data_IF_178249813051
#
_entry.id   IF_178249813051
#
_cell.length_a   1.000
_cell.length_b   1.000
_cell.length_c   1.000
_cell.angle_alpha   90.00
_cell.angle_beta   90.00
_cell.angle_gamma   90.00
#
_symmetry.space_group_name_H-M   'P 1'
#
loop_
_entity.id
_entity.type
_entity.pdbx_description
1 polymer ?
#
# COMPACT_ATOMS: atom_id res chain seq x y z
N UNK A 1 -2.23 -14.42 21.80
CA UNK A 1 -1.97 -12.59 21.00
C UNK A 1 -1.87 -11.96 22.14
N UNK A 2 -0.65 -11.24 22.56
CA UNK A 2 -0.65 -10.08 23.51
C UNK A 2 -0.37 -8.90 22.87
N UNK A 3 -0.70 -8.20 23.09
CA UNK A 3 -0.26 -6.17 22.67
C UNK A 3 -0.06 -6.15 21.02
N UNK A 4 -0.84 -5.88 20.57
CA UNK A 4 -0.62 -5.30 18.90
C UNK A 4 -0.06 -3.76 19.57
N UNK A 5 1.46 -3.62 19.14
CA UNK A 5 2.17 -2.89 19.02
C UNK A 5 1.54 -1.47 18.39
N UNK A 6 1.65 -0.35 19.57
CA UNK A 6 0.88 0.89 18.68
C UNK A 6 2.14 1.71 18.31
N UNK A 7 2.53 1.57 17.22
CA UNK A 7 3.85 2.48 16.32
C UNK A 7 3.35 3.51 15.89
N UNK A 8 2.11 4.23 16.48
CA UNK A 8 1.68 5.73 15.58
C UNK A 8 2.86 6.91 16.42
N UNK A 9 3.46 6.72 17.43
CA UNK A 9 4.40 7.02 17.75
C UNK A 9 5.80 7.37 16.64
N UNK A 10 5.74 6.01 15.92
CA UNK A 10 6.74 6.03 15.43
C UNK A 10 6.71 6.28 13.76
N UNK A 11 5.94 5.93 13.28
CA UNK A 11 5.10 6.55 11.77
C UNK A 11 4.95 8.22 11.86
N UNK A 12 4.16 8.37 12.82
CA UNK A 12 3.37 9.76 12.45
C UNK A 12 4.47 10.81 12.28
N UNK A 13 5.97 10.70 12.52
CA UNK A 13 6.79 12.08 12.46
C UNK A 13 7.14 12.00 10.84
N UNK A 14 7.47 10.10 10.29
CA UNK A 14 7.91 10.28 9.39
C UNK A 14 6.56 10.56 7.73
N UNK A 15 5.32 10.43 8.28
CA UNK A 15 4.70 10.18 7.52
C UNK A 15 3.87 11.90 7.31
N UNK A 16 4.16 13.01 8.13
CA UNK A 16 3.88 14.54 8.37
C UNK A 16 5.32 15.15 7.42
N UNK A 17 6.64 14.40 7.67
CA UNK A 17 7.65 14.94 6.82
C UNK A 17 7.96 14.62 5.52
N UNK A 18 7.18 13.53 5.30
CA UNK A 18 6.56 13.26 3.65
C UNK A 18 5.80 14.26 2.91
N UNK A 19 4.53 14.40 3.69
CA UNK A 19 3.74 15.22 3.29
C UNK A 19 3.81 16.67 2.81
N UNK A 20 5.20 17.20 4.07
CA UNK A 20 5.56 18.16 4.07
C UNK A 20 6.69 19.10 2.85
N UNK A 21 7.56 17.71 2.27
CA UNK A 21 8.48 17.40 1.60
C UNK A 21 8.41 17.16 0.03
N UNK A 22 7.21 16.46 0.06
CA UNK A 22 6.78 15.59 -0.94
C UNK A 22 5.04 15.90 -1.39
N UNK A 23 4.82 16.89 -2.00
CA UNK A 23 3.29 17.43 -2.30
C UNK A 23 2.95 16.33 -3.55
N UNK A 24 4.11 15.63 -3.93
CA UNK A 24 2.79 14.49 -4.93
C UNK A 24 2.57 13.18 -4.29
N UNK A 25 3.09 13.23 -2.80
CA UNK A 25 3.06 12.19 -2.33
C UNK A 25 1.85 12.04 -1.28
N UNK A 26 1.33 10.65 -1.12
CA UNK A 26 0.13 10.45 -0.38
C UNK A 26 -0.39 9.08 0.04
N UNK A 27 -0.66 8.87 1.19
CA UNK A 27 -1.19 7.82 1.46
C UNK A 27 -2.62 7.59 1.09
N UNK A 28 -2.55 6.15 -0.01
CA UNK A 28 -3.83 5.37 -0.42
C UNK A 28 -4.65 4.30 0.02
N UNK A 29 -4.07 3.81 1.63
CA UNK A 29 -5.06 2.94 2.50
C UNK A 29 -3.78 2.28 3.13
N UNK A 30 -4.29 1.86 4.39
CA UNK A 30 -3.93 0.53 5.35
C UNK A 30 -3.10 1.50 6.68
N UNK A 31 -3.48 3.19 6.90
CA UNK A 31 -2.49 4.06 7.50
C UNK A 31 -2.50 2.99 8.60
N UNK A 32 -3.73 2.76 9.62
CA UNK A 32 -4.27 2.60 10.75
C UNK A 32 -3.77 0.83 10.85
N UNK A 33 -3.97 0.05 10.06
CA UNK A 33 -2.90 -0.79 10.61
C UNK A 33 -1.61 -1.04 10.73
N UNK A 34 -1.11 0.19 10.11
CA UNK A 34 0.62 -0.33 10.08
C UNK A 34 0.79 1.16 11.92
N UNK A 35 -0.10 1.66 12.00
CA UNK A 35 -0.48 1.91 13.12
C UNK A 35 -0.55 1.33 14.15
N UNK A 36 -1.06 0.31 14.13
CA UNK A 36 -1.16 -0.75 15.20
C UNK A 36 -0.60 -1.71 14.78
N UNK A 37 0.51 -1.48 14.13
CA UNK A 37 1.72 -2.51 14.11
C UNK A 37 1.71 -4.04 13.89
N UNK A 38 0.42 -3.81 12.79
CA UNK A 38 -0.04 -5.38 11.73
C UNK A 38 0.28 -4.95 10.31
N UNK A 39 0.91 -3.95 9.84
CA UNK A 39 0.60 -3.55 8.55
C UNK A 39 1.91 -2.54 7.89
N UNK A 40 1.54 -2.17 7.24
CA UNK A 40 2.42 -1.45 5.82
C UNK A 40 1.96 0.16 5.90
N UNK A 41 2.52 1.17 5.10
CA UNK A 41 1.88 2.09 4.76
C UNK A 41 2.11 2.14 3.27
N UNK A 42 0.77 1.83 2.79
CA UNK A 42 0.78 2.21 1.57
C UNK A 42 0.55 3.40 0.84
N UNK A 43 1.67 3.85 -0.21
CA UNK A 43 1.42 5.21 -0.36
C UNK A 43 1.55 5.14 -1.97
N UNK A 44 0.64 6.09 -2.75
CA UNK A 44 2.00 7.19 -4.23
C UNK A 44 2.24 7.95 -4.13
N UNK A 45 3.47 7.98 -4.66
CA UNK A 45 3.94 9.22 -5.37
C UNK A 45 4.42 9.08 -6.44
N UNK A 46 5.04 10.10 -7.07
CA UNK A 46 5.78 10.59 -8.46
C UNK A 46 7.17 9.90 -8.48
N UNK A 47 7.63 9.37 -9.74
CA UNK A 47 8.76 8.37 -9.66
C UNK A 47 9.97 9.39 -9.22
N UNK A 48 10.01 10.59 -9.60
CA UNK A 48 11.34 11.38 -9.55
C UNK A 48 11.01 11.76 -8.16
N UNK A 49 10.35 11.84 -7.40
CA UNK A 49 10.25 12.13 -5.59
C UNK A 49 10.98 10.40 -5.22
N UNK A 50 10.88 9.30 -5.74
CA UNK A 50 11.75 8.19 -4.36
C UNK A 50 12.78 8.07 -4.01
N UNK A 51 13.65 8.99 -4.97
CA UNK A 51 15.20 8.78 -3.96
C UNK A 51 14.98 9.28 -3.42
N UNK A 52 14.64 10.98 -3.00
CA UNK A 52 14.39 11.80 -1.73
C UNK A 52 13.24 11.03 -1.11
N UNK A 53 12.30 10.14 -1.25
CA UNK A 53 11.41 9.46 -0.22
C UNK A 53 12.09 9.02 0.38
N UNK A 54 13.42 8.12 -0.27
CA UNK A 54 14.02 7.12 0.59
C UNK A 54 14.79 7.88 1.29
N UNK A 55 15.74 8.45 0.59
CA UNK A 55 16.41 9.37 2.01
C UNK A 55 15.90 9.66 3.29
N UNK A 56 14.53 10.70 3.25
CA UNK A 56 13.88 10.65 4.42
C UNK A 56 13.81 9.36 5.12
N UNK A 57 13.22 8.33 4.73
CA UNK A 57 12.72 7.01 5.01
C UNK A 57 14.12 6.73 5.58
N UNK A 58 15.41 6.48 4.90
CA UNK A 58 16.31 6.48 5.66
C UNK A 58 16.64 6.73 6.72
N UNK A 59 17.19 8.65 6.62
CA UNK A 59 16.80 9.13 8.08
C UNK A 59 16.29 8.55 9.11
N UNK A 60 15.23 8.47 8.87
CA UNK A 60 14.09 8.57 10.17
C UNK A 60 14.43 7.20 10.48
N UNK A 61 14.81 6.00 9.56
CA UNK A 61 14.77 4.61 10.17
C UNK A 61 16.02 4.50 11.55
N UNK A 62 17.23 5.71 10.77
CA UNK A 62 18.07 5.83 11.59
C UNK A 62 18.15 6.71 12.65
N UNK A 63 17.46 7.45 12.67
CA UNK A 63 17.45 8.34 14.06
C UNK A 63 16.28 7.09 15.16
N UNK A 64 15.19 6.28 14.94
CA UNK A 64 14.72 5.78 15.20
C UNK A 64 15.44 3.99 15.63
N UNK A 65 16.30 3.78 15.19
CA UNK A 65 17.35 2.55 15.88
C UNK A 65 17.02 1.30 14.95
N UNK A 66 16.21 1.93 13.72
CA UNK A 66 15.88 0.83 12.97
C UNK A 66 16.55 0.44 12.11
N UNK A 67 17.20 -0.78 11.55
CA UNK A 67 17.66 -0.90 10.43
C UNK A 67 18.08 -2.49 10.20
N UNK A 68 18.88 -2.67 9.82
CA UNK A 68 19.39 -2.30 7.73
C UNK A 68 18.07 -1.99 7.34
N UNK A 69 18.27 -0.77 6.32
CA UNK A 69 17.25 -0.50 5.48
C UNK A 69 17.38 -0.84 3.97
N UNK A 70 16.23 -2.08 3.69
CA UNK A 70 16.10 -2.98 2.79
C UNK A 70 15.24 -2.15 1.56
N UNK A 71 15.73 -1.70 0.06
CA UNK A 71 15.01 -1.59 -0.86
C UNK A 71 14.88 -2.77 -2.01
N UNK A 72 13.57 -2.55 -1.82
CA UNK A 72 12.84 -3.78 -2.84
C UNK A 72 12.35 -2.87 -4.43
N UNK A 73 12.72 -3.22 -5.28
CA UNK A 73 12.33 -2.61 -6.59
C UNK A 73 11.51 -3.97 -7.86
N UNK A 74 11.66 -5.05 -6.94
CA UNK A 74 11.09 -6.15 -7.94
C UNK A 74 9.38 -6.14 -7.90
N UNK A 75 8.66 -5.51 -7.15
CA UNK A 75 7.70 -5.05 -7.41
C UNK A 75 7.02 -4.15 -8.25
N UNK A 76 6.25 -4.17 -9.37
CA UNK A 76 5.98 -3.05 -10.55
C UNK A 76 5.32 -2.04 -9.78
N UNK A 77 5.88 -1.07 -10.83
CA UNK A 77 4.70 0.20 -9.84
C UNK A 77 6.16 1.00 -8.92
N UNK A 78 6.50 0.42 -8.37
CA UNK A 78 7.31 1.24 -7.23
C UNK A 78 8.33 0.86 -5.87
N UNK A 79 8.82 1.17 -5.55
CA UNK A 79 9.94 0.41 -4.65
C UNK A 79 8.94 0.39 -3.43
N UNK A 80 9.54 -0.60 -2.79
CA UNK A 80 9.53 -0.64 -1.23
C UNK A 80 10.51 -0.65 -0.17
N UNK A 81 10.66 0.46 0.49
CA UNK A 81 11.25 0.79 1.78
C UNK A 81 11.22 -0.10 2.90
N UNK A 82 12.17 -0.89 3.13
CA UNK A 82 11.56 -1.98 4.74
C UNK A 82 12.80 -1.56 5.86
N UNK A 83 12.61 -1.40 6.80
CA UNK A 83 13.31 -1.67 8.31
C UNK A 83 12.99 -2.23 8.78
N UNK A 84 14.00 -2.99 9.52
CA UNK A 84 14.02 -4.05 10.51
C UNK A 84 13.90 -3.44 11.86
N UNK A 85 13.00 -3.56 12.81
CA UNK A 85 13.17 -3.64 14.15
C UNK A 85 13.85 -4.65 14.96
N UNK A 86 14.66 -3.92 15.45
CA UNK A 86 15.26 -5.48 16.62
C UNK A 86 14.45 -5.82 17.73
N UNK A 87 13.40 -5.34 17.48
CA UNK A 87 12.82 -5.67 18.77
C UNK A 87 11.52 -6.65 18.75
N UNK A 88 11.48 -6.80 17.11
CA UNK A 88 10.08 -6.53 16.44
C UNK A 88 10.43 -7.60 15.56
N UNK A 89 9.10 -8.95 15.54
CA UNK A 89 9.35 -9.86 14.23
C UNK A 89 8.80 -9.42 12.94
N UNK A 90 7.80 -8.08 12.96
CA UNK A 90 7.65 -7.57 12.29
C UNK A 90 8.24 -6.54 10.97
N UNK A 91 8.51 -6.01 10.41
CA UNK A 91 8.47 -5.75 8.81
C UNK A 91 8.36 -4.42 9.24
N UNK A 92 9.14 -2.99 9.32
CA UNK A 92 8.32 -1.46 9.35
C UNK A 92 8.79 -1.28 7.84
N UNK A 93 8.07 -0.99 6.99
CA UNK A 93 7.20 -1.31 5.45
C UNK A 93 6.40 -0.01 4.99
N UNK A 94 7.21 0.81 3.65
CA UNK A 94 6.76 1.92 3.04
C UNK A 94 6.86 1.60 2.12
N UNK A 95 5.56 1.68 1.66
CA UNK A 95 5.46 1.66 -0.44
C UNK A 95 4.88 2.59 -0.82
N UNK A 96 5.90 2.81 -1.93
CA UNK A 96 6.09 4.12 -2.89
C UNK A 96 5.58 3.74 -4.32
N UNK A 97 4.18 4.02 -4.34
CA UNK A 97 4.19 3.36 -5.83
C UNK A 97 3.63 4.84 -6.92
N UNK A 98 4.51 4.66 -8.13
CA UNK A 98 3.42 5.59 -9.31
C UNK A 98 1.68 5.25 -9.17
N UNK A 99 1.41 3.83 -9.02
CA UNK A 99 -0.28 3.90 -9.19
C UNK A 99 -0.25 2.26 -9.05
N UNK A 100 -1.72 2.17 -8.91
CA UNK A 100 -2.57 0.76 -8.37
C UNK A 100 -3.11 0.40 -9.74
N UNK A 101 -3.34 -0.58 -9.99
CA UNK A 101 -3.88 -1.38 -10.80
C UNK A 101 -4.91 -2.08 -10.17
N UNK A 102 -5.91 -2.11 -11.29
CA UNK A 102 -7.22 -3.60 -10.84
C UNK A 102 -7.62 -3.77 -12.39
N UNK A 103 -7.95 -5.10 -12.76
CA UNK A 103 -7.69 -5.46 -13.79
C UNK A 103 -7.00 -5.89 -15.36
N UNK A 104 -5.91 -5.10 -14.76
CA UNK A 104 -5.03 -4.82 -15.99
C UNK A 104 -4.82 -3.71 -16.67
N UNK A 105 -5.63 -2.93 -15.41
CA UNK A 105 -5.27 -1.12 -16.16
C UNK A 105 -5.12 -0.40 -15.10
N UNK A 106 -4.79 0.74 -14.91
CA UNK A 106 -4.15 1.95 -13.68
C UNK A 106 -5.72 2.46 -13.19
N UNK A 107 -5.62 2.06 -11.94
CA UNK A 107 -7.07 2.03 -11.37
C UNK A 107 -6.78 3.46 -10.82
N UNK A 108 -5.80 3.89 -10.12
CA UNK A 108 -5.77 5.27 -9.80
C UNK A 108 -4.03 5.37 -10.02
N UNK A 109 -3.37 6.59 -10.43
CA UNK A 109 -1.84 7.40 -10.26
C UNK A 109 -1.98 8.47 -9.04
N UNK A 110 -0.61 9.09 -8.90
CA UNK A 110 0.09 9.68 -8.44
C UNK A 110 -1.23 11.46 -8.10
N UNK A 111 -1.53 11.75 -9.70
CA UNK A 111 -2.34 13.20 -9.95
C UNK A 111 -4.05 12.36 -9.29
N UNK A 112 -4.48 11.58 -9.49
CA UNK A 112 -5.31 11.32 -9.08
C UNK A 112 -5.62 10.91 -8.08
N UNK A 113 -4.85 10.68 -6.66
CA UNK A 113 -4.61 10.12 -5.46
C UNK A 113 -3.87 12.05 -5.06
N UNK A 114 -3.71 12.96 -5.66
CA UNK A 114 -3.73 14.64 -5.14
C UNK A 114 -5.27 14.77 -5.04
N UNK A 115 -5.80 14.68 -5.77
CA UNK A 115 -7.17 15.52 -5.92
C UNK A 115 -8.40 14.61 -5.15
N UNK A 116 -7.46 13.61 -4.50
CA UNK A 116 -8.68 12.44 -4.06
C UNK A 116 -8.22 12.33 -2.33
N UNK A 117 -7.19 13.46 -2.10
CA UNK A 117 -6.69 13.29 -1.11
C UNK A 117 -7.04 15.26 0.07
N UNK A 118 -6.85 14.45 1.37
CA UNK A 118 -6.98 15.55 2.39
C UNK A 118 -5.83 15.47 3.46
N UNK A 119 -5.27 16.64 3.82
CA UNK A 119 -4.35 16.37 4.94
C UNK A 119 -5.73 16.24 6.09
N UNK A 120 -5.22 14.88 6.84
CA UNK A 120 -5.76 14.58 7.90
C UNK A 120 -5.47 15.25 9.13
N UNK A 121 -6.59 14.93 10.31
CA UNK A 121 -6.14 15.98 11.76
C UNK A 121 -4.94 15.89 12.45
N UNK A 122 -4.27 14.27 12.00
CA UNK A 122 -2.86 14.33 12.72
C UNK A 122 -2.33 14.35 11.38
N UNK A 123 -2.33 14.90 10.36
CA UNK A 123 -1.33 16.59 9.39
C UNK A 123 -0.32 15.72 8.48
N UNK A 124 -0.84 14.70 8.17
CA UNK A 124 0.11 14.11 6.91
C UNK A 124 -1.44 13.95 6.19
N UNK A 125 -1.11 13.45 4.95
CA UNK A 125 -1.84 13.45 3.35
C UNK A 125 -2.15 11.98 3.26
N UNK A 126 -3.70 11.88 3.19
CA UNK A 126 -4.38 10.75 2.55
C UNK A 126 -5.63 10.49 1.73
N UNK A 127 -5.73 9.33 1.51
CA UNK A 127 -6.90 9.18 0.59
C UNK A 127 -8.21 9.79 1.59
N UNK A 128 -9.22 10.57 1.12
CA UNK A 128 -10.59 10.50 1.84
C UNK A 128 -10.90 9.44 2.21
N UNK A 129 -11.73 9.01 2.96
CA UNK A 129 -12.09 8.05 3.37
C UNK A 129 -13.04 7.25 2.55
N UNK A 130 -13.97 8.04 1.57
CA UNK A 130 -15.09 7.33 0.58
C UNK A 130 -14.53 7.57 -0.59
N UNK A 131 -13.27 7.85 -0.76
CA UNK A 131 -12.39 7.30 -1.68
C UNK A 131 -11.63 6.33 -1.40
N UNK A 132 -11.05 6.22 -0.49
CA UNK A 132 -10.57 5.08 0.04
C UNK A 132 -11.71 3.84 0.13
N UNK A 133 -12.50 3.87 0.29
CA UNK A 133 -13.83 2.99 0.21
C UNK A 133 -13.64 2.36 -1.09
N UNK A 134 -14.20 3.54 -2.28
CA UNK A 134 -14.28 2.93 -3.50
C UNK A 134 -12.90 1.93 -4.30
N UNK A 135 -11.22 2.66 -3.43
CA UNK A 135 -10.29 1.60 -4.30
C UNK A 135 -10.35 0.54 -3.40
N UNK A 136 -10.65 0.48 -2.44
CA UNK A 136 -11.07 -0.95 -1.40
C UNK A 136 -12.35 -1.95 -1.85
N UNK A 137 -13.11 -1.35 -2.76
CA UNK A 137 -14.87 -1.58 -2.72
C UNK A 137 -13.86 -2.52 -3.90
N UNK A 138 -13.04 -1.91 -5.17
CA UNK A 138 -12.64 -2.65 -6.15
C UNK A 138 -12.00 -3.49 -6.36
N UNK A 139 -10.90 -2.96 -5.50
CA UNK A 139 -9.05 -3.97 -5.00
C UNK A 139 -9.54 -5.11 -4.66
N UNK A 140 -10.36 -5.27 -3.39
CA UNK A 140 -10.87 -6.45 -2.60
C UNK A 140 -12.63 -6.21 -2.32
N UNK A 141 -13.16 -5.65 -2.39
CA UNK A 141 -14.54 -5.78 -2.48
C UNK A 141 -15.28 -7.01 -3.65
N UNK A 142 -14.55 -6.72 -4.82
CA UNK A 142 -15.00 -7.22 -6.19
C UNK A 142 -14.19 -8.33 -6.83
N UNK A 143 -14.99 -9.68 -7.19
CA UNK A 143 -14.66 -10.52 -7.66
C UNK A 143 -14.48 -10.56 -9.27
N UNK A 144 -14.31 -11.58 -9.67
CA UNK A 144 -13.86 -11.48 -11.37
C UNK A 144 -15.46 -11.61 -11.31
N UNK A 145 -15.78 -10.99 -12.79
CA UNK A 145 -17.07 -11.27 -12.80
C UNK A 145 -18.15 -10.23 -12.09
N UNK A 146 -17.63 -9.32 -11.74
CA UNK A 146 -18.62 -8.23 -11.21
C UNK A 146 -19.07 -8.92 -10.28
N UNK A 147 -18.77 -9.62 -8.70
CA UNK A 147 -19.47 -10.84 -7.90
C UNK A 147 -18.75 -10.03 -6.44
N UNK A 148 -19.94 -9.92 -5.53
CA UNK A 148 -19.19 -9.78 -4.10
C UNK A 148 -18.10 -10.13 -3.97
N UNK A 149 -17.42 -9.77 -2.68
CA UNK A 149 -16.52 -10.79 -2.30
C UNK A 149 -16.51 -10.20 -1.07
N UNK A 150 -17.85 -10.82 0.07
CA UNK A 150 -17.71 -10.51 1.30
C UNK A 150 -16.94 -10.22 2.36
N UNK A 151 -15.79 -11.70 2.21
CA UNK A 151 -14.78 -10.98 3.21
C UNK A 151 -14.19 -9.94 2.91
N UNK A 152 -13.83 -9.46 1.61
CA UNK A 152 -12.93 -8.73 1.27
C UNK A 152 -14.24 -7.16 1.56
N UNK A 153 -15.20 -6.94 1.04
CA UNK A 153 -15.78 -5.84 2.27
C UNK A 153 -16.15 -5.47 3.65
N UNK A 154 -16.11 -6.76 4.27
CA UNK A 154 -16.16 -7.09 5.74
C UNK A 154 -14.78 -6.55 6.10
N UNK A 155 -13.64 -7.52 6.04
CA UNK A 155 -12.43 -7.06 6.30
C UNK A 155 -11.67 -5.75 5.80
N UNK A 156 -11.85 -5.42 4.92
CA UNK A 156 -11.90 -3.81 4.43
C UNK A 156 -12.33 -1.95 4.85
N UNK A 157 -13.76 -2.65 5.71
CA UNK A 157 -14.68 -2.16 6.02
C UNK A 157 -15.09 -1.13 5.11
N UNK A 158 -15.38 -1.54 3.57
CA UNK A 158 -15.79 -1.25 2.65
C UNK A 158 -17.18 -0.07 2.67
N UNK A 159 -18.02 -0.39 3.12
CA UNK A 159 -19.25 -0.10 3.44
C UNK A 159 -19.28 1.07 4.40
N UNK A 160 -18.43 0.91 5.55
CA UNK A 160 -18.28 2.27 6.31
C UNK A 160 -17.49 3.50 5.87
N UNK A 161 -16.59 2.79 4.85
CA UNK A 161 -15.89 3.79 4.48
C UNK A 161 -16.16 4.91 3.46
N UNK A 162 -17.06 3.95 2.73
CA UNK A 162 -17.99 4.63 1.79
C UNK A 162 -19.30 5.57 2.62
N UNK A 163 -19.57 5.11 3.71
CA UNK A 163 -21.01 6.17 4.03
C UNK A 163 -20.33 6.80 4.80
N UNK A 164 -19.28 6.96 5.59
CA UNK A 164 -18.52 8.05 6.36
C UNK A 164 -17.94 9.47 5.18
N UNK A 165 -18.18 9.30 4.21
CA UNK A 165 -17.65 10.35 3.17
C UNK A 165 -18.19 9.55 2.14
N UNK A 166 -19.77 10.36 1.61
CA UNK A 166 -20.69 10.23 0.16
C UNK A 166 -20.09 11.52 -0.87
N UNK A 167 -19.47 12.27 -0.43
CA UNK A 167 -18.89 13.39 -1.30
C UNK A 167 -17.62 12.68 -1.97
N UNK A 168 -16.22 11.81 -1.32
CA UNK A 168 -15.24 11.33 -1.62
C UNK A 168 -15.61 10.46 -2.57
N UNK A 169 -16.75 9.70 -1.81
CA UNK A 169 -16.76 8.20 -2.57
C UNK A 169 -17.32 8.36 -4.17
N UNK A 170 -18.34 9.82 -4.34
CA UNK A 170 -18.89 9.75 -5.59
C UNK A 170 -17.57 10.93 -6.20
N UNK A 171 -16.86 12.02 -6.03
CA UNK A 171 -15.30 12.11 -6.38
C UNK A 171 -14.69 10.64 -7.42
N UNK A 172 -14.88 9.81 -6.19
CA UNK A 172 -13.59 8.70 -6.35
C UNK A 172 -13.97 7.92 -7.81
N UNK A 173 -15.56 8.15 -8.16
CA UNK A 173 -16.02 7.03 -9.28
C UNK A 173 -15.61 7.87 -10.65
N UNK A 174 -14.36 9.30 -10.89
CA UNK A 174 -14.13 9.32 -11.76
C UNK A 174 -12.75 8.48 -12.29
N UNK A 175 -12.11 7.58 -11.35
CA UNK A 175 -11.45 6.89 -11.31
C UNK A 175 -11.40 5.81 -12.81
N UNK A 176 -12.54 5.33 -12.85
CA UNK A 176 -13.31 4.19 -13.74
C UNK A 176 -14.02 4.88 -15.28
N UNK A 177 -14.03 6.65 -15.15
CA UNK A 177 -14.27 7.25 -16.62
C UNK A 177 -15.62 7.14 -16.88
N UNK A 178 -15.53 6.83 -18.36
CA UNK A 178 -17.15 6.15 -18.53
C UNK A 178 -18.10 5.87 -17.60
N UNK A 179 -17.58 4.54 -16.71
CA UNK A 179 -18.07 3.56 -16.12
C UNK A 179 -18.93 4.11 -14.55
N UNK A 180 -18.54 5.69 -14.33
CA UNK A 180 -18.56 6.27 -12.70
C UNK A 180 -20.02 6.39 -12.57
N UNK A 181 -21.20 6.21 -13.76
CA UNK A 181 -22.50 5.99 -13.45
C UNK A 181 -22.87 4.44 -12.71
N UNK A 182 -22.15 3.58 -13.63
CA UNK A 182 -22.40 1.82 -12.68
C UNK A 182 -21.42 1.76 -11.39
N UNK A 183 -20.32 2.18 -11.60
CA UNK A 183 -19.78 2.79 -10.04
C UNK A 183 -20.42 3.54 -9.11
N UNK A 184 -21.19 4.27 -9.22
CA UNK A 184 -22.18 5.05 -8.35
C UNK A 184 -23.37 3.76 -7.86
N UNK A 185 -23.79 3.11 -8.66
CA UNK A 185 -24.77 2.14 -8.33
C UNK A 185 -24.48 1.09 -7.66
N UNK A 186 -23.14 0.41 -8.13
CA UNK A 186 -22.64 -0.11 -7.22
C UNK A 186 -22.46 0.15 -5.52
N UNK A 187 -21.76 1.60 -5.66
CA UNK A 187 -21.46 2.21 -4.16
C UNK A 187 -22.65 2.24 -3.29
N UNK A 188 -23.81 3.21 -3.89
CA UNK A 188 -25.14 3.03 -3.11
C UNK A 188 -25.80 1.77 -2.82
N UNK A 189 -25.50 0.46 -3.96
CA UNK A 189 -26.48 -0.43 -3.46
C UNK A 189 -25.33 -1.05 -2.17
N UNK A 190 -23.68 -1.04 -2.10
CA UNK A 190 -23.10 -1.13 -0.77
C UNK A 190 -23.92 -0.72 -0.04
N UNK A 191 -23.88 0.47 -0.13
CA UNK A 191 -24.10 1.30 1.33
C UNK A 191 -25.55 0.57 1.96
N UNK A 192 -26.35 0.60 0.86
CA UNK A 192 -27.82 0.37 1.68
C UNK A 192 -27.73 -1.45 1.48
N UNK A 193 -26.20 -2.55 1.69
CA UNK A 193 -26.25 -3.52 2.50
C UNK A 193 -26.57 -4.32 1.27
N UNK A 194 -26.29 -4.69 -0.08
CA UNK A 194 -27.12 -4.93 -1.62
C UNK A 194 -26.00 -4.70 -2.33
N UNK A 195 -25.68 -5.67 -3.51
CA UNK A 195 -25.39 -5.77 -4.70
C UNK A 195 -25.76 -5.42 -6.00
N UNK A 196 -25.09 -4.82 -6.54
CA UNK A 196 -25.51 -4.66 -7.99
C UNK A 196 -24.48 -5.45 -8.51
N UNK A 197 -25.01 -6.38 -9.53
CA UNK A 197 -23.87 -7.60 -10.11
C UNK A 197 -24.12 -6.53 -11.57
N UNK A 198 -25.09 -6.20 -11.72
CA UNK A 198 -24.88 -5.44 -13.33
C UNK A 198 -24.08 -4.56 -13.68
N UNK A 199 -23.70 -3.49 -12.30
CA UNK A 199 -23.27 -2.24 -12.51
C UNK A 199 -21.85 -2.64 -12.32
N UNK A 200 -21.89 -3.82 -11.47
CA UNK A 200 -20.25 -4.28 -11.50
C UNK A 200 -19.52 -5.06 -12.19
N UNK A 201 -19.98 -5.36 -12.52
CA UNK A 201 -20.16 -6.04 -14.84
C UNK A 201 -19.44 -4.88 -15.43
N UNK A 202 -20.42 -3.57 -15.39
CA UNK A 202 -20.06 -2.59 -16.26
C UNK A 202 -18.54 -2.41 -15.99
N UNK A 203 -18.57 -1.87 -14.72
CA UNK A 203 -16.85 -1.15 -14.23
C UNK A 203 -16.03 -1.87 -14.64
N UNK A 204 -16.47 -3.71 -14.17
CA UNK A 204 -15.13 -4.16 -14.95
C UNK A 204 -15.14 -4.83 -16.08
N UNK A 205 -15.89 -4.46 -17.01
CA UNK A 205 -15.75 -4.68 -18.39
C UNK A 205 -15.07 -3.53 -19.09
N UNK A 206 -15.38 -2.50 -18.77
CA UNK A 206 -14.45 -1.02 -18.97
C UNK A 206 -13.16 -1.45 -18.39
N UNK A 207 -12.77 -1.38 -17.59
CA UNK A 207 -11.34 -1.18 -16.92
C UNK A 207 -10.94 -2.35 -17.86
N UNK A 208 -10.81 -3.34 -18.08
CA UNK A 208 -11.10 -4.86 -18.90
C UNK A 208 -10.67 -4.16 -20.47
N UNK A 209 -11.66 -3.41 -20.57
CA UNK A 209 -11.05 -2.75 -22.21
C UNK A 209 -10.55 -1.46 -21.97
N UNK A 210 -10.21 -0.96 -21.22
CA UNK A 210 -8.89 0.17 -20.87
C UNK A 210 -7.50 -0.70 -20.70
N UNK A 211 -7.51 -1.66 -20.32
CA UNK A 211 -6.29 -2.80 -19.53
C UNK A 211 -5.68 -2.77 -21.23
N UNK A 212 -6.16 -2.96 -22.42
CA UNK A 212 -5.61 -2.96 -23.60
C UNK A 212 -4.81 -1.53 -24.45
N UNK A 213 -5.25 -0.59 -23.90
CA UNK A 213 -4.39 0.87 -24.07
C UNK A 213 -3.24 1.13 -23.10
N UNK A 214 -2.75 -0.03 -21.78
CA UNK A 214 -1.89 -0.16 -21.42
C UNK A 214 -1.23 -1.36 -21.12
N UNK A 215 -0.62 -1.85 -22.55
CA UNK A 215 -0.02 -3.21 -22.46
C UNK A 215 0.72 -3.23 -21.79
N UNK A 216 2.21 -2.51 -21.33
CA UNK A 216 3.26 -2.84 -20.18
C UNK A 216 2.33 -2.93 -19.19
N UNK A 217 1.49 -2.09 -18.65
CA UNK A 217 0.93 -2.53 -17.19
C UNK A 217 0.48 -3.54 -17.19
N UNK A 218 -0.12 -4.40 -17.87
CA UNK A 218 -0.62 -5.60 -17.56
C UNK A 218 0.52 -6.51 -17.63
N UNK A 219 1.21 -6.58 -19.14
CA UNK A 219 2.38 -7.19 -19.18
C UNK A 219 3.47 -7.57 -18.14
N UNK A 220 4.15 -5.98 -17.53
CA UNK A 220 4.38 -6.21 -15.90
C UNK A 220 4.10 -6.58 -14.70
N UNK A 221 2.98 -6.85 -14.76
CA UNK A 221 2.15 -7.31 -13.67
C UNK A 221 2.32 -8.57 -14.32
N UNK A 222 2.09 -9.91 -14.76
CA UNK A 222 1.93 -10.74 -15.30
C UNK A 222 3.65 -11.30 -15.05
N UNK A 223 4.31 -10.82 -15.85
CA UNK A 223 5.70 -11.27 -15.40
C UNK A 223 6.19 -10.69 -14.22
N UNK A 224 5.97 -9.89 -13.50
CA UNK A 224 6.80 -10.45 -11.55
C UNK A 224 5.40 -11.21 -11.44
N UNK A 225 4.06 -11.21 -11.34
CA UNK A 225 3.58 -12.74 -10.90
C UNK A 225 4.10 -14.13 -11.44
N UNK A 226 4.50 -14.57 -12.17
CA UNK A 226 5.08 -15.58 -12.52
C UNK A 226 6.51 -15.57 -12.70
N UNK A 227 7.78 -14.50 -12.44
CA UNK A 227 8.85 -14.45 -12.89
C UNK A 227 9.56 -14.43 -11.56
N UNK A 228 9.21 -13.11 -11.15
CA UNK A 228 9.89 -12.10 -10.05
C UNK A 228 9.28 -12.48 -8.33
N UNK A 229 7.98 -12.35 -8.27
CA UNK A 229 7.38 -12.58 -6.86
C UNK A 229 8.27 -13.78 -6.48
N UNK A 230 8.14 -15.09 -7.07
CA UNK A 230 8.17 -16.53 -6.22
C UNK A 230 10.03 -16.17 -6.02
N UNK A 231 10.69 -15.58 -6.25
CA UNK A 231 12.25 -15.61 -6.16
C UNK A 231 12.77 -14.49 -5.39
N UNK A 232 12.28 -13.13 -5.18
CA UNK A 232 11.92 -12.08 -4.17
C UNK A 232 12.03 -12.42 -3.18
N UNK A 233 12.63 -12.81 -2.07
CA UNK A 233 12.83 -13.37 -0.14
C UNK A 233 11.89 -12.21 0.05
N UNK A 234 11.86 -10.77 -0.39
CA UNK A 234 11.15 -9.52 0.38
C UNK A 234 9.53 -9.77 -0.33
N UNK A 235 9.35 -10.08 -1.60
CA UNK A 235 7.86 -10.23 -2.06
C UNK A 235 6.83 -11.70 -0.92
N UNK A 236 8.32 -12.85 -1.12
CA UNK A 236 7.42 -14.31 -0.53
C UNK A 236 7.29 -13.48 1.36
N UNK A 237 7.97 -12.97 1.83
CA UNK A 237 7.80 -12.08 3.02
C UNK A 237 6.66 -11.56 3.19
N UNK A 238 6.74 -10.67 2.24
CA UNK A 238 4.91 -10.02 2.25
C UNK A 238 3.96 -10.29 2.03
N UNK A 239 4.21 -11.82 1.20
CA UNK A 239 3.14 -12.67 0.57
C UNK A 239 2.66 -13.83 1.30
N UNK A 240 3.66 -14.16 1.77
CA UNK A 240 3.31 -15.46 2.17
C UNK A 240 3.85 -16.14 3.52
N UNK A 241 4.07 -15.43 4.34
CA UNK A 241 4.55 -15.02 5.96
C UNK A 241 4.58 -13.62 6.78
N UNK A 242 3.03 -13.07 6.09
CA UNK A 242 2.56 -12.04 6.59
C UNK A 242 3.12 -10.56 7.45
N UNK A 243 4.62 -10.40 6.97
CA UNK A 243 5.38 -9.70 7.40
C UNK A 243 6.55 -9.93 8.18
N UNK A 244 6.14 -11.40 8.49
CA UNK A 244 7.34 -11.49 9.69
C UNK A 244 8.83 -12.51 9.13
N UNK A 245 9.74 -11.38 9.92
CA UNK A 245 11.15 -11.73 9.79
C UNK A 245 11.72 -13.19 9.98
N UNK A 246 12.18 -14.17 9.63
CA UNK A 246 12.41 -15.24 9.79
C UNK A 246 13.73 -15.09 11.26
N UNK A 247 13.40 -16.62 12.06
CA UNK A 247 14.49 -16.25 13.08
C UNK A 247 15.78 -15.98 12.75
N UNK A 248 16.49 -16.45 12.18
CA UNK A 248 17.51 -16.37 11.47
C UNK A 248 17.75 -15.00 10.42
N UNK A 249 17.84 -14.10 11.09
CA UNK A 249 17.78 -13.25 10.06
C UNK A 249 18.75 -12.52 9.62
N UNK A 250 20.01 -12.73 10.19
CA UNK A 250 21.21 -12.73 9.36
C UNK A 250 21.55 -13.53 8.24
N UNK A 251 20.80 -14.94 8.40
CA UNK A 251 20.74 -15.75 7.14
C UNK A 251 19.88 -15.56 6.05
N UNK A 252 18.62 -14.49 6.58
CA UNK A 252 17.90 -14.00 5.39
C UNK A 252 18.26 -12.53 5.39
N UNK A 253 18.95 -11.83 5.52
CA UNK A 253 19.41 -10.65 5.09
C UNK A 253 20.36 -10.82 4.42
N UNK A 254 21.65 -11.73 4.46
CA UNK A 254 22.38 -12.51 3.83
C UNK A 254 21.92 -12.74 2.15
N UNK A 255 21.07 -13.41 2.24
CA UNK A 255 20.03 -13.95 1.32
C UNK A 255 19.44 -12.48 0.26
N UNK A 256 18.61 -11.50 1.12
CA UNK A 256 18.53 -10.54 0.60
C UNK A 256 19.20 -9.41 0.11
N UNK A 257 20.30 -9.40 0.45
CA UNK A 257 21.58 -8.35 0.42
C UNK A 257 22.07 -9.33 -1.30
N UNK A 258 22.21 -10.22 -1.57
CA UNK A 258 22.40 -10.66 -2.98
C UNK A 258 21.97 -10.04 -4.06
N UNK A 259 20.38 -9.14 -4.27
CA UNK A 259 19.84 -9.14 -5.36
C UNK A 259 19.20 -7.58 -4.30
N UNK A 260 19.83 -7.30 -3.37
CA UNK A 260 18.80 -5.69 -3.38
C UNK A 260 19.63 -5.08 -2.62
N UNK A 261 19.23 -4.02 -2.57
CA UNK A 261 20.49 -2.61 -2.27
C UNK A 261 19.52 -2.91 -0.43
N UNK A 262 20.88 -2.68 0.25
CA UNK A 262 20.48 -2.97 1.94
C UNK A 262 21.51 -1.95 2.73
N UNK A 263 20.99 -0.86 2.95
CA UNK A 263 21.78 0.39 3.40
C UNK A 263 21.73 -0.08 5.24
N UNK A 264 23.26 0.21 5.49
CA UNK A 264 23.35 -0.10 7.09
C UNK A 264 22.94 1.40 7.53
N UNK A 265 22.38 1.19 8.53
CA UNK A 265 21.88 2.55 9.19
C UNK A 265 22.65 2.87 10.57
N UNK A 266 23.94 3.79 10.57
CA UNK A 266 24.81 4.00 11.33
C UNK A 266 23.99 4.47 12.46
N UNK A 267 24.83 3.70 13.97
CA UNK A 267 24.36 3.13 15.42
C UNK A 267 22.92 2.25 15.47
N UNK A 268 22.96 1.37 13.64
CA UNK A 268 22.40 0.30 14.52
C UNK A 268 22.75 -0.40 15.12
N UNK A 269 21.66 -1.21 16.62
CA UNK A 269 22.51 -2.21 17.53
C UNK A 269 23.06 -3.20 16.37
N UNK A 270 24.44 -3.32 16.66
CA UNK A 270 24.88 -4.56 15.93
C UNK A 270 24.05 -5.67 16.91
N UNK A 271 23.29 -6.84 16.36
CA UNK A 271 22.74 -8.10 16.72
C UNK A 271 23.78 -8.76 17.25
N UNK A 272 24.95 -8.42 16.90
CA UNK A 272 26.35 -8.88 17.94
C UNK A 272 26.81 -8.54 19.67
N UNK A 273 25.80 -7.36 19.86
CA UNK A 273 25.75 -6.73 20.73
C UNK A 273 25.07 -7.32 21.60
N UNK A 274 24.47 -8.20 22.34
CA UNK A 274 23.86 -8.90 23.05
C UNK A 274 24.95 -8.60 24.66
N UNK A 275 24.14 -7.50 25.42
CA UNK A 275 24.80 -7.45 26.84
C UNK A 275 24.60 -8.78 27.42
N UNK A 276 26.04 -10.01 27.62
CA UNK A 276 25.53 -10.70 28.55
C UNK A 276 26.45 -9.83 29.32
N UNK A 277 25.26 -9.29 30.42
CA UNK A 277 25.60 -8.66 31.93
C UNK A 277 24.73 -9.15 32.74
#
# INVERSE_FOLDING_TARGET
>A
MEGAYDRTALWLPLLRELTERHPGWAIWKNVDSAFAGTGDVDSLGPPEDWDAIRAVFEAWAARNGLGPVIVCRHIPQGPHYLALDPDSPFLVQLDVKQCGTWRGSTLVDDRDLQALSERDERGFRRVRPGAEGVIKLLMNGTRRGGGANEEGLRTKRVAELLAADPAGATAATRLVGPARRPLQRGIDAVVAGRWDLAAMRRVEAWCLARSLLEPRTALSRLWFLYHLAPRCPVVTLIRDHDRIVPEDRDGWLAEVARDHEVVTTPGGRDPRRAPYG
#
